data_IF_002529693614
#
_entry.id   IF_002529693614
#
_cell.length_a   1.000
_cell.length_b   1.000
_cell.length_c   1.000
_cell.angle_alpha   90.00
_cell.angle_beta   90.00
_cell.angle_gamma   90.00
#
_symmetry.space_group_name_H-M   'P 1'
#
loop_
_entity.id
_entity.type
_entity.pdbx_description
1 polymer ?
#
# COMPACT_ATOMS: atom_id res chain seq x y z
N UNK A 1 -4.49 4.68 10.23
CA UNK A 1 -5.27 5.52 10.51
C UNK A 1 -6.32 5.87 9.49
N UNK A 2 -5.90 5.91 8.03
CA UNK A 2 -7.07 6.30 7.18
C UNK A 2 -8.04 5.64 6.99
N UNK A 3 -7.78 3.90 7.06
CA UNK A 3 -8.83 2.98 7.29
C UNK A 3 -10.02 3.30 8.70
N UNK A 4 -9.54 3.56 9.57
CA UNK A 4 -10.34 3.79 11.05
C UNK A 4 -11.47 5.19 9.99
N UNK A 5 -10.78 5.76 9.76
CA UNK A 5 -11.64 7.40 9.64
C UNK A 5 -12.53 7.31 8.16
N UNK A 6 -12.30 6.36 7.48
CA UNK A 6 -13.33 6.58 5.94
C UNK A 6 -13.53 5.14 5.62
N UNK A 7 -12.87 4.16 6.04
CA UNK A 7 -13.57 2.89 5.69
C UNK A 7 -14.66 2.33 5.87
N UNK A 8 -15.12 2.76 6.92
CA UNK A 8 -16.63 2.12 7.70
C UNK A 8 -17.54 3.07 8.59
N UNK A 9 -17.89 4.14 7.45
CA UNK A 9 -18.82 4.70 7.78
C UNK A 9 -20.06 4.51 8.60
N UNK A 10 -20.82 3.35 8.23
CA UNK A 10 -21.44 2.52 9.40
C UNK A 10 -21.15 1.93 10.51
N UNK A 11 -20.06 1.89 10.90
CA UNK A 11 -18.96 1.50 12.20
C UNK A 11 -18.50 0.08 12.18
N UNK A 12 -19.04 -0.88 11.67
CA UNK A 12 -17.87 -1.88 12.12
C UNK A 12 -17.43 -2.37 10.59
N UNK A 13 -16.40 -3.52 10.21
CA UNK A 13 -15.41 -3.87 9.98
C UNK A 13 -14.44 -4.27 10.40
N UNK A 14 -13.45 -4.81 9.09
CA UNK A 14 -12.13 -5.70 9.71
C UNK A 14 -10.93 -5.01 8.86
N UNK A 15 -9.80 -4.89 9.25
CA UNK A 15 -8.26 -4.32 9.20
C UNK A 15 -7.90 -5.62 9.49
N UNK A 16 -7.18 -5.78 8.25
CA UNK A 16 -6.03 -7.04 8.03
C UNK A 16 -4.52 -6.36 7.87
N UNK A 17 -3.89 -6.55 8.88
CA UNK A 17 -2.35 -6.14 8.35
C UNK A 17 -1.44 -7.25 8.39
N UNK A 18 -0.90 -7.56 7.35
CA UNK A 18 0.06 -8.38 7.06
C UNK A 18 1.24 -8.18 6.97
N UNK A 19 2.25 -9.09 7.09
CA UNK A 19 3.86 -9.16 6.78
C UNK A 19 4.38 -10.34 6.44
N UNK A 20 4.85 -10.30 5.11
CA UNK A 20 5.34 -11.83 4.88
C UNK A 20 7.04 -10.86 4.12
N UNK A 21 8.36 -11.97 4.24
CA UNK A 21 9.21 -11.50 4.19
C UNK A 21 9.80 -13.19 3.52
N UNK A 22 10.44 -13.01 2.38
CA UNK A 22 11.51 -14.06 1.81
C UNK A 22 12.94 -13.16 1.62
N UNK A 23 13.92 -12.88 2.63
CA UNK A 23 15.18 -12.51 2.62
C UNK A 23 15.37 -12.51 0.76
N UNK A 24 16.19 -11.09 0.01
CA UNK A 24 15.97 -9.75 0.79
C UNK A 24 14.35 -9.26 0.47
N UNK A 25 13.36 -9.92 0.06
CA UNK A 25 12.01 -9.11 -0.18
C UNK A 25 11.69 -9.46 1.19
N UNK A 26 10.65 -8.29 1.10
CA UNK A 26 9.35 -8.17 1.89
C UNK A 26 8.44 -7.27 1.30
N UNK A 27 7.02 -7.63 1.73
CA UNK A 27 5.97 -6.92 1.32
C UNK A 27 5.03 -6.58 2.90
N UNK A 28 4.52 -5.55 3.43
CA UNK A 28 3.83 -5.37 4.41
C UNK A 28 2.51 -4.68 4.05
N UNK A 29 1.19 -5.15 3.94
CA UNK A 29 0.23 -4.85 3.67
C UNK A 29 -0.77 -4.41 4.87
N UNK A 30 -1.72 -3.18 4.34
CA UNK A 30 -2.80 -3.09 5.47
C UNK A 30 -3.72 -2.78 4.92
N UNK A 31 -4.95 -4.02 4.58
CA UNK A 31 -6.51 -3.99 4.62
C UNK A 31 -7.33 -3.70 4.73
N UNK A 32 -8.35 -3.33 4.55
CA UNK A 32 -10.20 -3.21 5.07
C UNK A 32 -11.22 -3.39 4.19
N UNK A 33 -12.07 -4.08 5.11
CA UNK A 33 -13.15 -4.81 4.06
C UNK A 33 -14.42 -3.49 3.88
N UNK A 34 -14.11 -2.47 3.85
CA UNK A 34 -15.23 -1.22 4.06
C UNK A 34 -15.26 -0.97 3.00
N UNK A 35 -15.58 0.46 2.78
CA UNK A 35 -16.34 1.26 1.78
C UNK A 35 -15.60 1.30 0.01
N UNK A 36 -14.18 1.26 0.46
CA UNK A 36 -13.14 1.66 -0.55
C UNK A 36 -13.14 2.85 -0.43
N UNK A 37 -12.21 3.73 -1.92
CA UNK A 37 -12.49 4.97 -2.11
C UNK A 37 -12.30 4.70 -3.61
N UNK A 38 -12.99 5.94 -4.41
CA UNK A 38 -13.48 6.00 -5.78
C UNK A 38 -12.57 6.25 -6.21
N UNK A 39 -12.11 6.20 -7.74
CA UNK A 39 -11.09 6.46 -8.85
C UNK A 39 -10.56 7.86 -7.92
N UNK A 40 -11.08 8.97 -8.31
CA UNK A 40 -10.72 10.64 -7.90
C UNK A 40 -9.87 10.06 -6.32
N UNK A 41 -10.55 9.61 -5.39
CA UNK A 41 -9.69 9.68 -3.94
C UNK A 41 -7.91 8.70 -4.22
N UNK A 42 -8.08 7.60 -5.05
CA UNK A 42 -6.94 6.88 -4.90
C UNK A 42 -5.91 7.38 -5.88
N UNK A 43 -6.16 8.18 -7.05
CA UNK A 43 -5.46 9.35 -7.80
C UNK A 43 -5.00 10.83 -6.89
N UNK A 44 -5.91 10.93 -5.70
CA UNK A 44 -5.60 12.00 -4.50
C UNK A 44 -4.49 11.72 -3.61
N UNK A 45 -3.13 11.97 -3.56
CA UNK A 45 -2.27 12.20 -2.42
C UNK A 45 -2.73 12.91 -1.54
N UNK A 46 -3.41 12.72 -0.88
CA UNK A 46 -4.05 13.64 0.17
C UNK A 46 -3.09 13.43 2.08
N UNK A 47 -3.14 14.41 2.48
CA UNK A 47 -2.37 14.09 3.90
C UNK A 47 -0.60 13.85 4.13
N UNK A 48 -0.64 14.65 5.17
CA UNK A 48 1.03 14.25 5.95
C UNK A 48 1.44 12.81 6.36
N UNK A 49 0.31 11.74 6.18
CA UNK A 49 0.58 10.06 6.86
C UNK A 49 1.06 9.70 5.36
N UNK A 50 0.49 10.24 4.12
CA UNK A 50 0.66 9.60 2.84
C UNK A 50 1.98 10.05 2.66
N UNK A 51 2.24 11.13 2.44
CA UNK A 51 3.68 11.60 2.36
C UNK A 51 5.34 11.02 2.79
N UNK A 52 4.56 10.83 4.27
CA UNK A 52 5.75 9.79 5.28
C UNK A 52 5.69 9.07 4.32
N UNK A 53 4.63 8.31 4.47
CA UNK A 53 4.61 6.62 4.28
C UNK A 53 5.27 6.54 2.91
N UNK A 54 5.08 7.22 1.60
CA UNK A 54 6.00 7.55 0.50
C UNK A 54 7.58 7.60 1.19
N UNK A 55 7.80 8.98 1.87
CA UNK A 55 8.98 8.91 1.91
C UNK A 55 9.87 7.55 2.39
N UNK A 56 9.55 7.27 3.37
CA UNK A 56 9.99 5.90 4.16
C UNK A 56 10.01 4.90 3.35
N UNK A 57 9.24 4.78 2.28
CA UNK A 57 9.24 3.42 1.28
C UNK A 57 10.06 3.69 0.27
N UNK A 58 10.47 4.95 0.07
CA UNK A 58 11.91 5.56 -1.12
C UNK A 58 12.94 5.26 0.02
N UNK A 59 13.45 5.69 1.12
CA UNK A 59 14.49 5.38 1.85
C UNK A 59 14.66 3.88 1.70
N UNK A 60 13.57 2.87 1.97
CA UNK A 60 13.81 1.46 2.05
C UNK A 60 13.97 1.18 0.53
N UNK A 61 14.18 1.42 -0.32
CA UNK A 61 13.84 1.17 -1.78
C UNK A 61 12.83 0.18 -1.72
N UNK A 62 11.93 0.57 -1.59
CA UNK A 62 10.12 0.12 -1.65
C UNK A 62 9.67 0.92 -2.27
N UNK A 63 8.29 0.15 -3.09
CA UNK A 63 7.28 0.69 -3.78
C UNK A 63 5.68 0.86 -2.67
N UNK A 64 5.76 1.71 -2.76
CA UNK A 64 4.10 2.15 -2.23
C UNK A 64 2.65 1.86 -3.30
N UNK A 65 1.91 0.69 -3.37
CA UNK A 65 1.04 0.77 -3.99
C UNK A 65 -0.09 0.48 -3.10
N UNK A 66 -1.32 1.30 -3.94
CA UNK A 66 -2.54 1.00 -3.30
C UNK A 66 -3.85 0.57 -4.51
N UNK A 67 -4.58 -0.34 -3.63
CA UNK A 67 -5.55 -0.69 -4.40
C UNK A 67 -6.75 -0.66 -3.63
N UNK A 68 -7.99 -0.71 -4.75
CA UNK A 68 -9.53 -0.10 -3.69
C UNK A 68 -10.63 -0.78 -4.88
N UNK A 69 -11.58 -1.19 -4.05
CA UNK A 69 -12.59 -1.38 -5.15
C UNK A 69 -14.09 -1.16 -3.95
N UNK A 70 -14.93 -1.73 -3.95
CA UNK A 70 -16.33 -1.25 -3.53
C UNK A 70 -16.63 -2.28 -2.21
N UNK A 71 -15.39 -3.35 -2.08
CA UNK A 71 -15.44 -4.27 -1.04
C UNK A 71 -14.09 -4.10 0.18
N UNK A 72 -13.42 -2.74 -0.08
CA UNK A 72 -12.21 -2.11 0.52
C UNK A 72 -10.86 -1.87 -0.65
N UNK A 73 -10.18 -1.37 0.83
CA UNK A 73 -8.88 -0.52 0.50
C UNK A 73 -7.81 -1.57 0.65
N UNK A 74 -6.84 -1.77 -0.19
CA UNK A 74 -5.49 -2.54 0.67
C UNK A 74 -4.58 -1.49 0.06
N UNK A 75 -3.63 -0.93 0.92
CA UNK A 75 -2.26 -0.64 0.65
C UNK A 75 -1.48 -1.16 1.18
N UNK A 76 -0.08 -1.58 0.25
CA UNK A 76 1.00 -2.47 0.57
C UNK A 76 2.18 -1.49 0.23
N UNK A 77 3.27 -1.77 0.88
CA UNK A 77 4.92 -1.28 0.80
C UNK A 77 5.70 -2.52 0.61
N UNK A 78 6.29 -2.70 -0.64
CA UNK A 78 7.22 -3.86 -1.20
C UNK A 78 8.54 -3.38 -1.27
N UNK A 79 9.39 -3.92 -0.68
CA UNK A 79 10.83 -4.06 -1.03
C UNK A 79 11.36 -5.28 -2.30
N UNK A 80 11.87 -5.24 -3.04
CA UNK A 80 11.99 -6.06 -3.97
C UNK A 80 13.61 -5.65 -4.49
N UNK A 81 14.33 -6.83 -4.20
CA UNK A 81 15.61 -6.88 -4.78
C UNK A 81 15.49 -7.27 -6.29
N UNK A 82 15.54 -6.17 -7.26
CA UNK A 82 15.36 -5.99 -8.77
C UNK A 82 17.09 -6.59 -9.16
N UNK A 83 16.85 -7.81 -9.33
CA UNK A 83 17.67 -8.54 -10.33
C UNK A 83 17.98 -8.23 -11.44
N UNK A 84 19.04 -6.55 -12.04
CA UNK A 84 18.94 -6.39 -13.31
C UNK A 84 19.89 -7.41 -13.83
N UNK A 85 18.47 -8.54 -14.58
CA UNK A 85 19.43 -9.27 -15.36
C UNK A 85 20.39 -8.24 -16.81
N UNK A 86 21.83 -8.39 -16.57
CA UNK A 86 22.29 -7.90 -17.83
C UNK A 86 21.90 -8.21 -19.09
N UNK A 87 21.71 -6.74 -19.75
CA UNK A 87 21.13 -6.87 -21.17
C UNK A 87 22.41 -6.81 -21.69
N UNK A 88 22.62 -7.99 -22.02
CA UNK A 88 24.06 -8.01 -23.22
C UNK A 88 23.33 -7.31 -24.77
N UNK A 89 24.88 -6.28 -24.54
CA UNK A 89 24.25 -5.88 -25.66
C UNK A 89 24.91 -6.87 -26.91
N UNK A 90 23.91 -7.53 -28.07
CA UNK A 90 24.11 -7.90 -28.82
C UNK A 90 24.05 -6.72 -30.62
#
# INVERSE_FOLDING_TARGET
MNALKHAFPKGEGQITVTYESKVPNWNLSIGDDGVGLSATEISTREGLGTSIVESLATQLNAEVQRESTLRGTVVSVSHSQKNLKSSVMV
#
